data_IF_068949702154
#
_entry.id   IF_068949702154
#
_cell.length_a   1.000
_cell.length_b   1.000
_cell.length_c   1.000
_cell.angle_alpha   90.00
_cell.angle_beta   90.00
_cell.angle_gamma   90.00
#
_symmetry.space_group_name_H-M   'P 1'
#
loop_
_entity.id
_entity.type
_entity.pdbx_description
1 polymer ?
#
# COMPACT_ATOMS: atom_id res chain seq x y z
N UNK A 1 38.56 19.59 -4.70
CA UNK A 1 37.48 18.91 -3.30
C UNK A 1 36.07 19.60 -3.36
N UNK A 2 35.81 20.89 -3.14
CA UNK A 2 34.07 21.17 -3.63
C UNK A 2 33.63 21.05 -5.01
N UNK A 3 34.11 20.45 -5.53
CA UNK A 3 33.33 20.49 -7.13
C UNK A 3 32.68 18.53 -7.25
N UNK A 4 33.41 18.19 -6.20
CA UNK A 4 33.06 16.74 -6.22
C UNK A 4 31.96 16.50 -5.45
N UNK A 5 31.92 17.51 -4.64
CA UNK A 5 30.48 17.16 -3.67
C UNK A 5 29.03 17.52 -4.04
N UNK A 6 29.81 18.75 -5.48
CA UNK A 6 28.35 19.22 -5.79
C UNK A 6 27.50 18.71 -6.79
N UNK A 7 28.67 17.44 -7.94
CA UNK A 7 28.10 16.92 -8.57
C UNK A 7 26.99 15.58 -8.46
N UNK A 8 27.10 15.04 -7.32
CA UNK A 8 26.39 13.81 -6.34
C UNK A 8 25.45 14.50 -5.82
N UNK A 9 24.77 15.75 -5.44
CA UNK A 9 23.58 16.12 -4.90
C UNK A 9 22.18 16.31 -6.26
N UNK A 10 22.89 16.11 -7.72
CA UNK A 10 21.76 16.29 -8.79
C UNK A 10 21.16 14.96 -9.19
N UNK A 11 21.36 14.10 -8.00
CA UNK A 11 20.54 12.87 -8.55
C UNK A 11 19.80 11.97 -7.71
N UNK A 12 19.66 12.95 -6.58
CA UNK A 12 18.56 11.98 -5.97
C UNK A 12 17.56 13.09 -5.73
N UNK A 13 16.45 12.52 -6.84
CA UNK A 13 15.26 12.50 -6.83
C UNK A 13 14.62 12.50 -5.54
N UNK A 14 14.45 13.34 -5.16
CA UNK A 14 13.17 13.72 -3.63
C UNK A 14 12.05 13.34 -4.16
N UNK A 15 11.90 12.31 -4.06
CA UNK A 15 10.17 12.34 -4.34
C UNK A 15 9.30 12.69 -3.30
N UNK A 16 8.44 13.14 -2.92
CA UNK A 16 8.02 13.91 -2.12
C UNK A 16 6.50 13.06 -1.42
N UNK A 17 5.93 12.42 -1.80
CA UNK A 17 4.58 11.30 -1.52
C UNK A 17 4.92 10.00 -1.52
N UNK A 18 4.16 9.53 -0.73
CA UNK A 18 3.85 7.99 -1.01
C UNK A 18 3.33 7.10 -2.35
N UNK A 19 2.61 8.59 -2.84
CA UNK A 19 2.02 8.17 -4.39
C UNK A 19 3.33 8.17 -5.32
N UNK A 20 4.54 8.18 -5.18
CA UNK A 20 5.59 7.75 -5.93
C UNK A 20 6.30 6.34 -6.30
N UNK A 21 5.63 5.34 -5.24
CA UNK A 21 5.85 3.99 -5.29
C UNK A 21 4.65 3.19 -5.71
N UNK A 22 5.30 3.27 -7.08
CA UNK A 22 4.14 2.57 -7.71
C UNK A 22 5.49 1.04 -8.79
N UNK A 23 5.08 -0.02 -8.03
CA UNK A 23 5.46 -1.28 -8.70
C UNK A 23 4.30 -1.61 -9.43
N UNK A 24 5.13 -2.14 -10.68
CA UNK A 24 4.27 -3.05 -11.93
C UNK A 24 3.42 -3.72 -11.66
N UNK A 25 2.04 -3.38 -11.74
CA UNK A 25 1.13 -4.23 -11.53
C UNK A 25 0.40 -4.61 -12.85
N UNK A 26 0.04 -5.87 -13.31
CA UNK A 26 -1.20 -6.73 -13.97
C UNK A 26 -2.49 -6.75 -13.49
N UNK A 27 -3.10 -6.18 -13.87
CA UNK A 27 -4.75 -6.30 -13.35
C UNK A 27 -4.85 -7.83 -13.22
N UNK A 28 -6.00 -8.45 -12.11
CA UNK A 28 -6.35 -9.39 -11.34
C UNK A 28 -7.91 -9.43 -11.15
N UNK A 29 -8.27 -10.36 -11.68
CA UNK A 29 -9.77 -10.37 -11.41
C UNK A 29 -10.34 -10.16 -9.93
N UNK A 30 -11.67 -9.00 -9.35
CA UNK A 30 -11.35 -9.07 -7.31
C UNK A 30 -11.60 -10.39 -7.06
N UNK A 31 -12.31 -11.36 -7.72
CA UNK A 31 -12.52 -12.74 -7.05
C UNK A 31 -10.84 -13.22 -6.41
N UNK A 32 -10.08 -13.13 -7.33
CA UNK A 32 -8.63 -13.44 -7.16
C UNK A 32 -8.13 -12.23 -5.50
N UNK A 33 -8.21 -11.49 -6.21
CA UNK A 33 -7.89 -10.25 -5.09
C UNK A 33 -8.16 -10.64 -3.72
N UNK A 34 -9.69 -10.79 -3.98
CA UNK A 34 -9.90 -11.29 -2.31
C UNK A 34 -9.94 -12.92 -2.09
N UNK A 35 -9.49 -13.89 -2.84
CA UNK A 35 -8.38 -14.85 -2.10
C UNK A 35 -8.05 -14.79 -0.98
N UNK A 36 -8.77 -15.65 0.17
CA UNK A 36 -8.41 -16.17 1.79
C UNK A 36 -8.83 -14.99 2.41
N UNK A 37 -9.42 -13.69 2.05
CA UNK A 37 -10.32 -13.12 2.81
C UNK A 37 -11.63 -13.72 3.43
N UNK A 38 -11.35 -13.34 4.89
CA UNK A 38 -12.85 -14.09 5.21
C UNK A 38 -14.39 -13.32 5.43
N UNK A 39 -15.30 -13.73 5.84
CA UNK A 39 -16.46 -13.25 5.81
C UNK A 39 -16.92 -12.56 4.84
N UNK A 40 -16.64 -12.79 3.47
CA UNK A 40 -16.90 -12.27 2.05
C UNK A 40 -18.68 -12.06 1.91
N UNK A 41 -18.87 -11.03 1.96
CA UNK A 41 -20.19 -11.03 1.13
C UNK A 41 -20.20 -10.11 -0.04
N UNK A 42 -20.86 -10.78 -1.54
CA UNK A 42 -20.81 -10.25 -2.89
C UNK A 42 -22.26 -9.55 -3.29
N UNK A 43 -23.34 -9.52 -2.26
CA UNK A 43 -24.59 -9.28 -2.65
C UNK A 43 -24.77 -7.95 -3.37
N UNK A 44 -23.55 -7.02 -3.16
CA UNK A 44 -23.42 -5.88 -3.71
C UNK A 44 -22.74 -5.46 -4.65
N UNK A 45 -22.20 -6.86 -4.94
CA UNK A 45 -20.64 -7.00 -6.17
C UNK A 45 -21.04 -7.93 -6.95
N UNK A 46 -22.40 -7.98 -7.94
CA UNK A 46 -22.65 -8.86 -8.84
C UNK A 46 -21.54 -9.34 -9.97
N UNK A 47 -20.67 -8.33 -10.35
CA UNK A 47 -19.40 -9.03 -11.02
C UNK A 47 -17.82 -9.31 -10.47
N UNK A 48 -17.75 -10.52 -10.45
CA UNK A 48 -16.60 -10.84 -9.44
C UNK A 48 -15.19 -10.83 -10.37
N UNK A 49 -15.74 -10.67 -11.85
CA UNK A 49 -14.74 -10.76 -12.39
C UNK A 49 -13.94 -9.31 -13.24
N UNK A 50 -14.43 -8.04 -12.58
CA UNK A 50 -14.23 -7.33 -12.43
C UNK A 50 -13.11 -6.74 -11.87
N UNK A 51 -11.81 -6.33 -13.16
CA UNK A 51 -10.24 -6.74 -12.76
C UNK A 51 -9.55 -5.16 -12.10
N UNK A 52 -8.94 -5.47 -11.01
CA UNK A 52 -8.15 -4.27 -10.20
C UNK A 52 -6.61 -4.44 -10.32
N UNK A 53 -5.92 -3.43 -10.21
CA UNK A 53 -4.40 -3.33 -10.33
C UNK A 53 -3.89 -2.71 -9.01
N UNK A 54 -4.54 -1.87 -8.29
CA UNK A 54 -3.92 -1.88 -6.97
C UNK A 54 -5.03 -2.13 -5.64
N UNK A 55 -4.25 -1.25 -4.58
CA UNK A 55 -5.58 -1.11 -3.13
C UNK A 55 -4.64 -0.28 -2.59
N UNK A 56 -5.90 0.67 -1.99
CA UNK A 56 -5.24 1.91 -1.29
C UNK A 56 -6.16 1.72 -0.01
N UNK A 57 -6.21 2.54 1.08
CA UNK A 57 -6.73 2.84 2.53
C UNK A 57 -6.91 3.99 2.29
N UNK A 58 -6.25 4.61 1.65
CA UNK A 58 -6.69 6.01 1.42
C UNK A 58 -6.71 6.39 0.45
N UNK A 59 -8.02 7.87 0.12
CA UNK A 59 -8.30 7.70 -1.23
C UNK A 59 -7.49 8.94 -1.96
N UNK A 60 -6.44 9.05 -1.32
CA UNK A 60 -5.53 10.73 -1.72
C UNK A 60 -4.04 9.55 -2.70
N UNK A 61 -4.63 7.77 -2.27
CA UNK A 61 -3.22 7.41 -3.29
C UNK A 61 -4.03 6.16 -3.80
N UNK A 62 -5.35 6.42 -4.40
CA UNK A 62 -6.23 5.45 -4.93
C UNK A 62 -5.74 5.95 -6.46
N UNK A 63 -5.76 5.16 -7.73
CA UNK A 63 -5.09 6.01 -9.13
C UNK A 63 -6.17 5.07 -10.01
N UNK A 64 -6.25 4.97 -10.96
CA UNK A 64 -7.63 4.48 -12.21
C UNK A 64 -7.42 2.49 -12.33
N UNK A 65 -8.39 1.99 -11.70
CA UNK A 65 -8.83 0.46 -12.00
C UNK A 65 -8.31 -0.22 -10.52
N UNK A 66 -8.03 1.12 -9.53
CA UNK A 66 -7.18 0.23 -7.82
C UNK A 66 -8.90 0.22 -6.82
N UNK A 67 -9.03 -0.33 -6.09
CA UNK A 67 -9.50 -0.82 -4.83
C UNK A 67 -9.65 -0.14 -3.87
N UNK A 68 -10.67 0.88 -3.44
CA UNK A 68 -10.77 1.78 -2.02
C UNK A 68 -11.14 0.29 -0.95
N UNK A 69 -10.28 0.43 -0.05
CA UNK A 69 -10.74 -0.39 1.35
C UNK A 69 -10.96 0.61 2.29
N UNK A 70 -12.30 0.93 2.19
CA UNK A 70 -12.52 1.93 3.50
C UNK A 70 -12.86 1.32 5.03
N UNK A 71 -11.58 1.54 5.69
CA UNK A 71 -11.60 1.05 6.94
C UNK A 71 -12.29 2.11 8.38
N UNK A 72 -13.11 1.37 9.68
CA UNK A 72 -13.60 1.74 10.63
C UNK A 72 -12.23 2.84 11.39
N UNK A 73 -12.18 3.99 11.41
CA UNK A 73 -11.45 5.13 12.37
C UNK A 73 -11.78 4.89 13.26
N UNK A 74 -11.12 5.39 14.88
CA UNK A 74 -11.43 5.99 15.87
C UNK A 74 -12.22 6.74 16.16
N UNK A 75 -12.24 7.71 15.00
CA UNK A 75 -12.83 9.09 15.21
C UNK A 75 -14.10 8.76 14.35
N UNK A 76 -13.97 8.30 12.98
CA UNK A 76 -14.46 8.38 11.62
C UNK A 76 -14.28 7.18 10.62
N UNK A 77 -15.37 6.58 10.28
CA UNK A 77 -15.30 5.60 9.11
C UNK A 77 -15.10 6.27 7.84
N UNK A 78 -14.02 5.54 7.16
CA UNK A 78 -13.02 5.43 5.88
C UNK A 78 -14.12 5.99 4.84
N UNK A 79 -14.97 5.43 5.12
CA UNK A 79 -16.11 5.40 3.52
C UNK A 79 -16.56 6.84 3.31
N UNK A 80 -16.57 7.45 4.25
CA UNK A 80 -16.65 9.16 4.26
C UNK A 80 -15.92 9.41 2.86
N UNK A 81 -14.61 8.72 2.36
CA UNK A 81 -13.96 9.71 1.55
C UNK A 81 -14.32 8.84 0.08
N UNK A 82 -15.13 8.23 0.00
CA UNK A 82 -15.83 7.49 -1.22
C UNK A 82 -15.53 8.04 -2.04
N UNK A 83 -16.27 9.04 -2.12
CA UNK A 83 -16.38 10.34 -3.21
C UNK A 83 -15.07 10.71 -3.94
N UNK A 84 -14.04 11.15 -3.35
CA UNK A 84 -13.03 11.16 -3.42
C UNK A 84 -11.80 10.07 -4.14
N UNK A 85 -12.31 8.89 -3.34
CA UNK A 85 -11.54 7.18 -3.63
C UNK A 85 -12.64 7.52 -5.51
N UNK A 86 -13.50 7.28 -5.88
CA UNK A 86 -14.39 7.22 -6.97
C UNK A 86 -13.77 8.40 -7.98
N UNK A 87 -13.31 9.29 -8.03
CA UNK A 87 -13.06 10.39 -8.58
C UNK A 87 -11.41 10.34 -8.59
N UNK A 88 -10.61 9.54 -7.91
CA UNK A 88 -9.47 9.53 -8.09
C UNK A 88 -9.25 7.79 -9.18
N UNK A 89 -10.48 7.30 -9.19
CA UNK A 89 -10.16 6.27 -10.10
C UNK A 89 -10.67 4.50 -9.46
N UNK A 90 -11.14 4.59 -8.29
CA UNK A 90 -11.59 3.44 -7.62
C UNK A 90 -12.97 2.90 -8.37
N UNK A 91 -12.22 1.52 -8.69
CA UNK A 91 -13.64 0.96 -9.43
C UNK A 91 -14.45 -0.07 -8.61
N UNK A 92 -13.97 -0.33 -7.30
CA UNK A 92 -14.84 -0.83 -6.61
C UNK A 92 -14.23 -0.37 -4.51
N UNK A 93 -15.36 -0.97 -3.89
CA UNK A 93 -14.84 -0.78 -2.68
C UNK A 93 -14.96 -1.86 -1.60
N UNK A 94 -13.93 -2.06 -0.77
CA UNK A 94 -13.93 -3.23 0.42
C UNK A 94 -14.78 -2.21 1.57
N UNK A 95 -15.33 -2.94 2.42
CA UNK A 95 -15.92 -1.89 3.88
C UNK A 95 -16.08 -2.91 4.99
N UNK A 96 -17.27 -2.56 5.91
CA UNK A 96 -18.30 -3.96 6.80
C UNK A 96 -19.56 -3.62 6.07
N UNK A 97 -20.63 -3.72 6.92
CA UNK A 97 -21.32 -3.60 7.04
C UNK A 97 -22.08 -2.07 6.79
N UNK A 98 -21.22 -1.89 8.14
CA UNK A 98 -21.78 -0.21 8.55
C UNK A 98 -21.35 0.78 7.34
N UNK A 99 -19.84 0.41 6.62
CA UNK A 99 -19.45 1.24 5.38
C UNK A 99 -20.68 1.00 4.33
N UNK A 100 -21.00 -0.44 4.37
CA UNK A 100 -21.40 -0.77 2.40
C UNK A 100 -23.05 0.00 2.62
N UNK A 101 -23.74 0.00 4.23
CA UNK A 101 -24.82 1.09 3.79
C UNK A 101 -24.80 2.72 3.40
N UNK A 102 -23.72 3.22 4.44
CA UNK A 102 -23.11 4.44 3.85
C UNK A 102 -22.81 4.48 2.34
N UNK A 103 -22.08 3.60 2.31
CA UNK A 103 -21.45 3.97 0.52
C UNK A 103 -22.83 3.48 -0.56
N UNK A 104 -23.99 2.91 -0.54
CA UNK A 104 -24.67 2.76 -1.12
C UNK A 104 -25.86 4.22 -1.01
N UNK A 105 -26.22 4.47 -0.07
CA UNK A 105 -26.48 6.22 -0.28
C UNK A 105 -25.54 6.78 -0.91
N UNK A 106 -23.89 7.14 -0.92
CA UNK A 106 -23.20 8.24 -1.47
C UNK A 106 -23.03 7.86 -2.74
N UNK A 107 -22.96 6.43 -3.54
CA UNK A 107 -23.06 5.75 -4.88
C UNK A 107 -23.36 4.57 -4.59
N UNK A 108 -24.83 4.48 -5.20
CA UNK A 108 -25.32 3.31 -5.08
C UNK A 108 -24.73 2.26 -6.50
N UNK A 109 -23.59 3.15 -7.17
CA UNK A 109 -23.50 2.21 -9.08
C UNK A 109 -22.00 1.45 -8.21
N UNK A 110 -21.63 1.86 -7.54
CA UNK A 110 -20.04 1.62 -6.90
C UNK A 110 -20.22 -0.02 -6.30
N UNK A 111 -19.83 -0.95 -7.49
CA UNK A 111 -19.41 -2.23 -6.56
C UNK A 111 -19.11 -2.34 -4.92
N UNK A 112 -19.62 -3.03 -4.11
CA UNK A 112 -19.26 -3.22 -2.78
C UNK A 112 -18.95 -4.25 -2.25
N UNK A 113 -17.55 -4.82 -1.82
CA UNK A 113 -17.70 -6.12 -1.25
C UNK A 113 -17.83 -5.93 0.29
N UNK A 114 -18.48 -6.60 1.04
CA UNK A 114 -18.83 -6.63 2.36
C UNK A 114 -17.89 -7.76 2.91
N UNK A 115 -16.67 -7.03 3.75
CA UNK A 115 -16.12 -8.00 4.82
C UNK A 115 -16.06 -7.98 6.52
N UNK A 116 -15.48 -9.35 7.13
CA UNK A 116 -15.59 -9.24 8.50
C UNK A 116 -14.79 -7.52 8.97
N UNK A 117 -13.69 -7.84 8.88
CA UNK A 117 -12.73 -6.50 9.09
C UNK A 117 -11.99 -6.22 8.29
N UNK A 118 -11.93 -5.12 7.57
CA UNK A 118 -11.55 -3.96 6.25
C UNK A 118 -10.31 -3.76 6.71
N UNK A 119 -9.66 -3.61 7.65
CA UNK A 119 -8.24 -3.76 7.97
C UNK A 119 -7.67 -4.92 7.74
N UNK A 120 -7.81 -6.18 8.20
CA UNK A 120 -7.04 -7.47 7.70
C UNK A 120 -7.34 -7.81 6.83
N UNK A 121 -8.51 -7.45 6.07
CA UNK A 121 -9.09 -7.85 4.63
C UNK A 121 -7.72 -7.24 3.80
N UNK A 122 -7.13 -5.54 4.28
CA UNK A 122 -6.79 -5.23 3.07
C UNK A 122 -4.91 -5.05 3.12
N UNK A 123 -4.54 -6.15 4.03
CA UNK A 123 -3.16 -7.07 4.08
C UNK A 123 -3.15 -7.93 3.32
N UNK A 124 -4.33 -9.00 3.14
CA UNK A 124 -4.94 -9.91 2.59
C UNK A 124 -4.75 -9.66 0.84
N UNK A 125 -5.65 -8.66 0.30
CA UNK A 125 -6.30 -8.21 -0.69
C UNK A 125 -4.63 -7.76 -1.37
N UNK A 126 -3.47 -6.37 -0.52
CA UNK A 126 -2.55 -6.50 -1.26
C UNK A 126 -1.46 -7.29 -1.29
N UNK A 127 -0.95 -8.27 -0.41
CA UNK A 127 -0.63 -9.50 -0.75
C UNK A 127 -0.92 -10.38 -1.85
N UNK A 128 -2.21 -10.51 -2.23
CA UNK A 128 -2.45 -10.83 -3.80
C UNK A 128 -2.65 -10.11 -5.00
N UNK A 129 -2.71 -9.14 -4.75
CA UNK A 129 -2.55 -7.80 -5.99
C UNK A 129 -1.03 -8.00 -6.43
N UNK A 130 -0.32 -7.83 -5.45
CA UNK A 130 1.46 -7.61 -5.40
C UNK A 130 1.75 -8.90 -5.35
N UNK A 131 1.72 -10.10 -5.59
CA UNK A 131 2.29 -11.45 -5.23
C UNK A 131 2.87 -11.71 -4.16
N UNK A 132 2.37 -11.76 -3.55
CA UNK A 132 3.06 -12.05 -2.02
C UNK A 132 4.50 -11.71 -2.30
N UNK A 133 5.03 -10.62 -2.59
CA UNK A 133 6.29 -10.40 -2.68
C UNK A 133 7.73 -10.02 -1.83
N UNK A 134 7.08 -10.24 -0.31
CA UNK A 134 7.54 -10.88 0.87
C UNK A 134 7.93 -12.35 0.94
N UNK A 135 7.32 -12.99 -0.12
CA UNK A 135 7.95 -14.74 -0.07
C UNK A 135 9.53 -14.70 -1.17
N UNK A 136 9.65 -13.99 -1.73
CA UNK A 136 10.43 -13.64 -2.56
C UNK A 136 11.79 -13.04 -2.37
N UNK A 137 11.77 -11.72 -0.95
CA UNK A 137 12.61 -11.06 -0.53
C UNK A 137 13.09 -11.80 0.93
N UNK A 138 14.29 -11.10 0.95
CA UNK A 138 14.70 -11.47 2.94
C UNK A 138 14.54 -10.18 3.13
N UNK A 139 13.24 -10.48 4.52
CA UNK A 139 13.16 -9.84 5.07
C UNK A 139 13.55 -9.43 6.88
N UNK A 140 13.47 -8.24 7.03
CA UNK A 140 13.77 -8.25 8.41
C UNK A 140 12.94 -6.70 9.02
N UNK A 141 12.67 -7.22 10.16
CA UNK A 141 11.95 -6.52 10.74
C UNK A 141 12.20 -6.19 12.44
N UNK A 142 11.77 -4.64 12.50
CA UNK A 142 12.26 -4.06 14.31
C UNK A 142 11.09 -3.99 14.86
N UNK A 143 10.68 -3.71 15.88
CA UNK A 143 10.12 -3.66 17.05
C UNK A 143 10.45 -2.70 18.18
N UNK A 144 9.75 -2.29 18.72
CA UNK A 144 10.01 -2.06 20.30
C UNK A 144 9.35 -0.31 20.52
N UNK A 145 9.71 -0.08 21.89
CA UNK A 145 9.46 2.40 22.18
C UNK A 145 10.58 2.97 21.67
N UNK A 146 11.78 2.22 21.42
CA UNK A 146 12.56 2.96 21.08
C UNK A 146 14.01 1.65 20.34
N UNK A 147 14.77 3.04 19.51
CA UNK A 147 15.85 2.55 18.91
C UNK A 147 15.58 1.85 17.29
N UNK A 148 14.12 1.60 17.12
CA UNK A 148 13.76 1.35 15.73
C UNK A 148 14.66 1.94 14.61
N UNK A 149 14.67 2.76 14.23
CA UNK A 149 14.94 3.47 13.61
C UNK A 149 16.55 3.23 13.56
N UNK A 150 17.19 4.17 14.20
CA UNK A 150 18.72 3.54 14.16
C UNK A 150 19.06 2.39 14.18
N UNK A 151 18.36 1.08 14.79
CA UNK A 151 18.87 -0.34 14.56
C UNK A 151 18.60 -0.61 13.01
N UNK A 152 17.51 0.11 12.19
CA UNK A 152 17.47 -0.42 11.01
C UNK A 152 18.10 0.39 9.69
N UNK A 153 18.85 1.39 10.19
CA UNK A 153 20.06 2.40 9.51
C UNK A 153 21.44 1.44 9.76
N UNK A 154 21.52 0.95 11.07
CA UNK A 154 22.77 0.14 11.31
C UNK A 154 22.60 -1.15 10.43
N UNK A 155 21.30 -2.03 10.72
CA UNK A 155 21.49 -2.98 9.67
C UNK A 155 21.61 -2.56 8.85
N UNK A 156 20.78 -2.04 7.71
CA UNK A 156 20.85 -1.74 6.30
C UNK A 156 22.47 -1.48 6.26
N UNK A 157 23.11 -0.32 6.79
CA UNK A 157 24.40 -0.20 6.36
C UNK A 157 25.26 -1.53 6.22
N UNK A 158 25.11 -2.39 7.35
CA UNK A 158 25.77 -3.64 7.51
C UNK A 158 25.62 -4.35 6.20
N UNK A 159 24.06 -4.80 6.11
CA UNK A 159 23.79 -5.36 4.77
C UNK A 159 24.08 -4.92 3.38
N UNK A 160 24.67 -3.77 3.19
CA UNK A 160 24.79 -3.12 2.15
C UNK A 160 26.49 -3.82 1.55
N UNK A 161 27.34 -4.15 2.56
CA UNK A 161 28.31 -4.78 2.30
C UNK A 161 28.43 -6.51 1.40
N UNK A 162 26.81 -7.00 1.58
CA UNK A 162 26.94 -8.39 1.19
C UNK A 162 25.81 -7.77 0.30
N UNK A 163 24.81 -7.01 0.31
CA UNK A 163 23.59 -6.93 -0.55
C UNK A 163 23.47 -5.89 -1.75
N UNK A 164 23.19 -5.58 -2.73
CA UNK A 164 23.18 -4.41 -3.67
C UNK A 164 21.88 -3.42 -2.68
N UNK A 165 22.21 -2.30 -2.19
CA UNK A 165 21.50 -1.25 -1.64
C UNK A 165 19.89 -1.91 -0.72
N UNK A 166 19.99 -2.76 0.26
CA UNK A 166 18.84 -3.19 0.63
C UNK A 166 17.86 -2.27 1.10
N UNK A 167 16.31 -2.10 0.67
CA UNK A 167 15.43 -1.63 0.77
C UNK A 167 14.92 -1.36 2.35
N UNK A 168 14.63 0.18 2.64
CA UNK A 168 14.09 0.50 4.57
C UNK A 168 13.00 1.06 3.95
N UNK A 169 12.13 0.27 4.96
CA UNK A 169 11.03 1.01 5.28
C UNK A 169 10.86 1.86 6.97
N UNK A 170 10.93 2.64 6.81
CA UNK A 170 10.86 3.61 8.64
C UNK A 170 10.23 4.70 8.42
N UNK A 171 10.52 5.30 9.71
CA UNK A 171 9.83 6.74 9.99
C UNK A 171 10.31 7.58 9.12
N UNK A 172 11.60 7.94 9.35
CA UNK A 172 12.05 9.08 8.24
C UNK A 172 11.71 9.04 6.82
N UNK A 173 12.24 7.97 6.50
CA UNK A 173 12.56 7.38 4.99
C UNK A 173 12.05 5.88 4.64
N UNK A 174 11.40 6.08 3.47
CA UNK A 174 11.24 4.76 2.87
C UNK A 174 12.32 4.93 1.62
N UNK A 175 13.04 3.87 1.28
CA UNK A 175 14.24 3.78 0.25
C UNK A 175 14.62 2.34 -0.38
N UNK A 176 14.26 2.49 -1.87
CA UNK A 176 14.32 1.21 -2.62
C UNK A 176 15.12 1.58 -4.05
N UNK A 177 16.24 1.08 -3.99
CA UNK A 177 16.94 1.63 -4.36
C UNK A 177 17.33 3.55 -4.32
N UNK A 178 17.33 4.01 -6.01
CA UNK A 178 17.48 5.04 -5.48
C UNK A 178 16.35 5.96 -5.41
N UNK A 179 14.81 5.50 -5.07
CA UNK A 179 14.07 6.29 -4.55
C UNK A 179 14.06 6.42 -3.11
N UNK A 180 14.30 7.71 -2.53
CA UNK A 180 13.93 8.05 -1.65
C UNK A 180 12.38 8.81 -0.77
N UNK A 181 11.99 8.75 -0.37
CA UNK A 181 10.57 9.12 0.24
C UNK A 181 10.93 9.46 1.46
N UNK A 182 10.32 11.08 1.85
CA UNK A 182 10.38 11.02 3.28
C UNK A 182 8.82 10.44 3.93
N UNK A 183 9.10 9.51 5.02
CA UNK A 183 7.79 9.16 5.54
C UNK A 183 7.31 10.00 6.88
N UNK A 184 5.78 10.08 6.33
CA UNK A 184 5.14 10.71 7.47
C UNK A 184 4.31 10.16 8.01
N UNK A 185 4.58 8.51 8.51
CA UNK A 185 4.10 8.35 9.46
C UNK A 185 4.94 6.73 10.13
N UNK A 186 5.13 6.69 11.40
CA UNK A 186 5.98 6.13 12.25
C UNK A 186 5.68 4.17 11.65
N UNK A 187 4.39 4.34 11.05
CA UNK A 187 4.39 2.81 10.49
C UNK A 187 2.96 2.61 9.37
N UNK A 188 4.10 2.49 8.41
CA UNK A 188 2.72 2.27 6.95
C UNK A 188 1.68 1.65 6.92
N UNK A 189 0.61 1.65 6.19
CA UNK A 189 -0.42 0.33 6.63
C UNK A 189 -0.35 -0.91 5.60
N UNK A 190 -0.77 -1.78 5.81
CA UNK A 190 -0.24 -3.45 4.87
C UNK A 190 -0.37 -3.20 3.44
N UNK A 191 -1.82 -1.93 2.73
CA UNK A 191 -0.89 -2.03 1.19
C UNK A 191 -0.09 -1.02 0.72
N UNK A 192 0.40 -0.04 1.53
CA UNK A 192 1.61 0.52 1.29
C UNK A 192 3.12 -0.60 1.36
N UNK A 193 3.20 -1.24 2.79
CA UNK A 193 4.08 -2.07 2.63
C UNK A 193 4.41 -2.95 1.67
N UNK A 194 3.05 -3.96 1.70
CA UNK A 194 3.44 -4.75 0.51
C UNK A 194 3.72 -3.99 -1.42
N UNK A 195 3.30 -2.47 -1.53
CA UNK A 195 3.55 -2.06 -2.66
C UNK A 195 4.93 -1.61 -2.46
N UNK A 196 5.82 -1.56 -1.48
CA UNK A 196 6.98 -1.21 -0.97
C UNK A 196 7.87 -2.26 -1.61
N UNK A 197 7.64 -3.70 -0.88
CA UNK A 197 7.92 -4.86 -0.85
C UNK A 197 7.97 -5.31 -2.43
N UNK A 198 6.67 -5.16 -3.23
CA UNK A 198 7.04 -5.41 -4.91
C UNK A 198 8.05 -4.29 -5.45
N UNK A 199 7.93 -3.21 -5.26
CA UNK A 199 9.10 -2.15 -5.70
C UNK A 199 10.27 -2.61 -5.46
N UNK A 200 10.93 -2.70 -4.04
CA UNK A 200 11.80 -3.83 -4.11
C UNK A 200 12.37 -4.72 -4.96
N UNK A 201 11.08 -5.79 -4.75
CA UNK A 201 11.60 -7.11 -5.78
C UNK A 201 11.64 -6.74 -7.07
N UNK A 202 11.25 -5.54 -7.96
CA UNK A 202 11.47 -5.20 -9.02
C UNK A 202 12.92 -4.70 -9.38
N UNK A 203 13.35 -4.31 -8.34
CA UNK A 203 14.78 -3.54 -8.38
C UNK A 203 16.03 -4.64 -7.89
N UNK A 204 15.65 -5.51 -7.17
CA UNK A 204 16.64 -6.57 -7.16
C UNK A 204 17.50 -7.27 -8.65
#
# INVERSE_FOLDING_TARGET
>A
MKKLFAEQADTLKVMTYATDIRPITSPIPLSQALEGVQGLDWSLCPDTELTVSGVSVSSIDIEDNWLFVAIPGLVQHGIRFLHAAVEAGATAVVTDREGSERAREMNPDIPIVIVADPRRASATIAANIYRHPASALKTAAVTGTNGKTTTTYLLRSILRSTFNDPALCGTVEIRVGDLVINSEKTTSEAPEVERILALAREKE
#
